data_IF_236876595950
#
_entry.id   IF_236876595950
#
_cell.length_a   1.000
_cell.length_b   1.000
_cell.length_c   1.000
_cell.angle_alpha   90.00
_cell.angle_beta   90.00
_cell.angle_gamma   90.00
#
_symmetry.space_group_name_H-M   'P 1'
#
loop_
_entity.id
_entity.type
_entity.pdbx_description
1 polymer ?
#
# COMPACT_ATOMS: atom_id res chain seq x y z
N UNK A 1 0.29 -7.22 21.71
CA UNK A 1 -0.05 -6.97 20.50
C UNK A 1 -1.56 -7.33 20.26
N UNK A 2 -2.57 -7.27 20.05
CA UNK A 2 -4.01 -8.37 19.16
C UNK A 2 -2.99 -8.52 17.93
N UNK A 3 -3.87 -9.45 17.09
CA UNK A 3 -4.01 -9.86 15.67
C UNK A 3 -4.14 -8.57 14.99
N UNK A 4 -5.29 -7.74 15.35
CA UNK A 4 -6.09 -6.79 14.91
C UNK A 4 -5.12 -5.47 14.70
N UNK A 5 -4.19 -5.49 16.21
CA UNK A 5 -3.70 -4.20 15.94
C UNK A 5 -1.69 -4.50 15.21
N UNK A 6 -1.51 -5.71 15.47
CA UNK A 6 -0.79 -6.13 14.11
C UNK A 6 -0.73 -5.70 12.92
N UNK A 7 -1.94 -5.84 12.12
CA UNK A 7 -1.81 -5.69 11.03
C UNK A 7 -2.05 -4.42 10.74
N UNK A 8 -2.35 -3.63 12.20
CA UNK A 8 -2.78 -2.09 11.40
C UNK A 8 -1.23 -1.60 11.21
N UNK A 9 -0.82 -2.16 12.32
CA UNK A 9 1.34 -1.90 11.81
C UNK A 9 1.52 -2.39 11.04
N UNK A 10 1.58 -3.04 10.60
CA UNK A 10 2.08 -3.96 9.12
C UNK A 10 1.70 -3.14 8.25
N UNK A 11 0.60 -2.83 7.83
CA UNK A 11 -0.09 -1.68 6.96
C UNK A 11 0.07 -0.65 6.64
N UNK A 12 0.45 0.25 7.73
CA UNK A 12 1.37 1.33 7.72
C UNK A 12 2.99 1.54 7.87
N UNK A 13 3.62 0.13 7.99
CA UNK A 13 4.83 -0.07 7.51
C UNK A 13 4.88 -0.33 5.85
N UNK A 14 4.21 -1.18 5.19
CA UNK A 14 4.20 -1.58 4.40
C UNK A 14 3.79 -0.16 3.34
N UNK A 15 2.72 0.87 3.23
CA UNK A 15 2.34 1.79 2.85
C UNK A 15 3.73 2.87 2.59
N UNK A 16 4.50 3.00 3.68
CA UNK A 16 5.23 3.62 3.76
C UNK A 16 6.26 3.61 3.17
N UNK A 17 6.75 1.89 3.39
CA UNK A 17 8.24 1.61 2.03
C UNK A 17 7.85 1.79 1.10
N UNK A 18 6.28 1.55 0.50
CA UNK A 18 6.42 1.58 -0.92
C UNK A 18 5.98 3.05 -1.30
N UNK A 19 5.75 4.38 -0.62
CA UNK A 19 6.20 5.66 -0.56
C UNK A 19 7.67 6.11 -1.22
N UNK A 20 8.27 5.44 -0.07
CA UNK A 20 9.71 5.52 -0.30
C UNK A 20 10.49 4.44 -1.35
N UNK A 21 10.11 3.50 -1.57
CA UNK A 21 10.01 2.58 -3.34
C UNK A 21 9.89 3.71 -4.29
N UNK A 22 8.78 4.29 -4.21
CA UNK A 22 8.52 5.27 -5.45
C UNK A 22 9.53 6.34 -5.44
N UNK A 23 9.89 6.81 -4.45
CA UNK A 23 11.06 7.73 -4.19
C UNK A 23 12.77 7.74 -5.08
N UNK A 24 12.96 6.11 -4.59
CA UNK A 24 13.81 5.81 -5.03
C UNK A 24 13.80 4.98 -7.06
N UNK A 25 12.79 4.80 -7.06
CA UNK A 25 12.89 4.28 -8.06
C UNK A 25 12.65 5.47 -9.58
N UNK A 26 12.37 6.71 -8.69
CA UNK A 26 11.86 7.86 -9.92
C UNK A 26 13.19 8.79 -9.43
N UNK A 27 14.13 8.69 -8.25
CA UNK A 27 15.59 8.85 -8.62
C UNK A 27 16.41 7.90 -9.32
N UNK A 28 16.23 7.00 -9.29
CA UNK A 28 17.05 5.97 -9.89
C UNK A 28 16.91 6.12 -11.61
N UNK A 29 15.42 7.14 -12.12
CA UNK A 29 15.37 6.94 -13.35
C UNK A 29 15.85 8.43 -13.71
N UNK A 30 15.39 9.45 -13.03
CA UNK A 30 15.39 10.67 -13.70
C UNK A 30 16.77 11.50 -12.62
N UNK A 31 17.55 11.02 -11.98
CA UNK A 31 18.25 11.95 -10.85
C UNK A 31 17.96 12.92 -10.58
N UNK A 32 16.65 12.99 -9.80
CA UNK A 32 15.94 14.31 -9.33
C UNK A 32 15.09 13.39 -8.55
N UNK A 33 15.33 13.76 -6.94
CA UNK A 33 13.65 13.96 -6.27
C UNK A 33 12.29 13.96 -6.67
N UNK A 34 11.38 12.75 -6.35
CA UNK A 34 10.06 13.21 -6.95
C UNK A 34 9.57 14.83 -6.33
N UNK A 35 9.03 15.58 -6.72
CA UNK A 35 8.46 16.55 -6.09
C UNK A 35 6.55 15.55 -5.69
N UNK A 36 5.98 16.42 -4.20
CA UNK A 36 4.90 15.83 -3.49
C UNK A 36 3.56 15.52 -5.07
N UNK A 37 3.79 16.13 -6.23
CA UNK A 37 2.67 16.10 -7.17
C UNK A 37 2.93 15.43 -7.91
N UNK A 38 4.11 14.48 -8.11
CA UNK A 38 5.18 13.39 -8.98
C UNK A 38 4.94 12.00 -8.01
N UNK A 39 4.90 12.22 -6.65
CA UNK A 39 4.48 11.22 -6.23
C UNK A 39 3.09 10.93 -6.21
N UNK A 40 1.73 11.52 -5.96
CA UNK A 40 0.84 11.45 -6.40
C UNK A 40 0.61 11.02 -7.69
N UNK A 41 0.91 11.10 -8.75
CA UNK A 41 0.87 10.78 -10.37
C UNK A 41 1.39 9.31 -10.02
N UNK A 42 2.51 8.84 -9.55
CA UNK A 42 2.99 7.86 -9.21
C UNK A 42 1.83 7.10 -8.97
N UNK A 43 1.43 7.28 -7.95
CA UNK A 43 0.32 6.23 -6.59
C UNK A 43 -1.24 6.42 -7.85
N UNK A 44 -1.73 7.50 -8.48
CA UNK A 44 -2.44 7.58 -9.34
C UNK A 44 -2.36 6.39 -10.90
N UNK A 45 -0.93 6.34 -11.13
CA UNK A 45 -0.73 5.92 -12.14
C UNK A 45 -1.16 4.29 -12.63
N UNK A 46 -0.65 3.41 -11.47
CA UNK A 46 -1.35 1.88 -11.42
C UNK A 46 -2.76 1.74 -11.18
N UNK A 47 -3.39 2.97 -10.85
CA UNK A 47 -4.69 3.10 -10.63
C UNK A 47 -5.98 3.26 -11.86
N UNK A 48 -5.22 3.73 -12.73
CA UNK A 48 -5.35 3.87 -14.07
C UNK A 48 -5.89 3.08 -14.91
N UNK A 49 -4.56 2.38 -14.38
CA UNK A 49 -4.76 0.83 -15.29
C UNK A 49 -5.45 -0.54 -14.71
N UNK A 50 -6.29 -0.01 -13.56
CA UNK A 50 -7.32 -0.83 -12.49
C UNK A 50 -8.01 -1.46 -13.04
N UNK A 51 -8.95 -0.55 -14.11
CA UNK A 51 -10.47 -0.26 -14.45
C UNK A 51 -11.11 -2.15 -14.40
N UNK A 52 -9.90 -3.12 -15.53
CA UNK A 52 -10.26 -4.40 -15.42
C UNK A 52 -10.55 -4.96 -14.71
N UNK A 53 -9.57 -5.15 -14.04
CA UNK A 53 -9.94 -5.55 -12.16
C UNK A 53 -10.57 -5.50 -11.56
N UNK A 54 -11.13 -3.88 -11.44
CA UNK A 54 -12.04 -3.53 -10.51
C UNK A 54 -13.35 -4.17 -11.00
N UNK A 55 -13.70 -4.14 -12.00
CA UNK A 55 -14.94 -4.90 -12.24
C UNK A 55 -14.78 -5.91 -12.26
N UNK A 56 -13.95 -7.08 -12.09
CA UNK A 56 -14.19 -8.20 -12.05
C UNK A 56 -13.96 -8.16 -10.34
N UNK A 57 -13.40 -8.00 -9.63
CA UNK A 57 -13.56 -7.87 -8.13
C UNK A 57 -15.55 -7.61 -8.05
N UNK A 58 -15.19 -6.69 -8.40
CA UNK A 58 -16.97 -6.08 -8.16
C UNK A 58 -18.19 -7.15 -8.31
N UNK A 59 -17.72 -7.78 -10.34
CA UNK A 59 -18.65 -9.25 -10.21
C UNK A 59 -18.92 -10.08 -9.18
N UNK A 60 -17.17 -10.54 -9.03
CA UNK A 60 -17.37 -11.06 -7.96
C UNK A 60 -17.46 -11.78 -6.36
N UNK A 61 -18.08 -10.54 -5.91
CA UNK A 61 -18.21 -9.50 -4.66
C UNK A 61 -19.77 -9.34 -4.66
N UNK A 62 -20.14 -9.60 -6.29
CA UNK A 62 -21.76 -9.56 -6.17
C UNK A 62 -22.57 -7.81 -5.75
N UNK A 63 -21.09 -6.66 -5.94
CA UNK A 63 -21.90 -4.85 -5.61
C UNK A 63 -22.12 -5.20 -7.42
N UNK A 64 -23.16 -3.64 -6.98
CA UNK A 64 -23.18 -2.88 -8.76
C UNK A 64 -21.96 -2.24 -9.06
N UNK A 65 -21.42 -2.06 -9.99
CA UNK A 65 -20.39 -1.57 -10.86
C UNK A 65 -20.29 0.22 -10.36
N UNK A 66 -19.73 0.31 -9.42
CA UNK A 66 -19.44 2.00 -9.35
C UNK A 66 -19.15 2.88 -10.40
N UNK A 67 -20.00 3.94 -10.50
CA UNK A 67 -19.76 5.07 -11.40
C UNK A 67 -18.48 5.94 -11.47
N UNK A 68 -17.59 5.95 -9.91
CA UNK A 68 -16.87 6.73 -9.57
C UNK A 68 -15.68 5.64 -8.77
N UNK A 69 -14.65 6.16 -8.73
CA UNK A 69 -13.54 5.73 -8.14
C UNK A 69 -13.35 5.98 -6.81
N UNK A 70 -14.05 7.04 -6.29
CA UNK A 70 -13.86 7.33 -4.98
C UNK A 70 -15.09 6.16 -4.67
N UNK A 71 -16.35 6.07 -4.82
CA UNK A 71 -17.54 5.23 -3.93
C UNK A 71 -16.53 3.72 -4.13
N UNK A 72 -16.64 3.39 -4.99
CA UNK A 72 -15.65 2.10 -5.23
C UNK A 72 -14.41 1.73 -4.08
N UNK A 73 -13.44 2.35 -4.36
CA UNK A 73 -12.26 2.86 -3.38
C UNK A 73 -12.98 2.74 -1.47
N UNK A 74 -13.99 3.57 -1.16
CA UNK A 74 -14.83 3.13 0.16
C UNK A 74 -15.25 2.45 0.41
N UNK A 75 -15.89 1.30 -0.69
CA UNK A 75 -16.72 0.53 -0.37
C UNK A 75 -16.25 -0.41 0.48
N UNK A 76 -16.50 -0.74 1.95
CA UNK A 76 -16.07 -1.97 2.90
C UNK A 76 -16.00 -3.23 1.86
N UNK A 77 -17.00 -3.69 1.60
CA UNK A 77 -16.72 -4.97 0.84
C UNK A 77 -15.71 -5.06 -0.13
N UNK A 78 -15.63 -4.09 -0.99
CA UNK A 78 -14.44 -3.67 -2.05
C UNK A 78 -12.91 -3.56 -1.06
N UNK A 79 -12.76 -3.23 -0.03
CA UNK A 79 -11.88 -2.83 0.82
C UNK A 79 -11.42 -4.15 1.49
N UNK A 80 -12.26 -5.14 2.32
CA UNK A 80 -12.11 -6.66 2.54
C UNK A 80 -11.43 -7.35 1.42
N UNK A 81 -12.26 -7.58 0.32
CA UNK A 81 -11.89 -8.44 -0.83
C UNK A 81 -9.89 -8.09 -1.47
N UNK A 82 -9.88 -6.90 -0.83
CA UNK A 82 -8.37 -6.60 -1.52
C UNK A 82 -7.38 -6.32 -0.54
N UNK A 83 -7.72 -6.24 1.11
CA UNK A 83 -6.76 -5.38 2.04
C UNK A 83 -6.85 -7.17 2.69
N UNK A 84 -7.55 -7.78 2.83
CA UNK A 84 -7.20 -8.67 3.74
C UNK A 84 -7.09 -10.48 2.71
N UNK A 85 -6.73 -11.39 3.50
CA UNK A 85 -6.32 -11.94 2.72
C UNK A 85 -6.95 -12.79 1.59
N UNK A 86 -6.78 -12.74 0.12
CA UNK A 86 -6.94 -12.22 -0.78
C UNK A 86 -7.86 -14.24 -1.17
N UNK A 87 -8.75 -14.49 -1.38
CA UNK A 87 -9.56 -15.19 -2.39
C UNK A 87 -8.90 -15.77 -3.23
N UNK A 88 -8.57 -17.12 -3.17
CA UNK A 88 -7.95 -17.87 -4.73
C UNK A 88 -8.76 -17.67 -5.41
N UNK A 89 -10.28 -18.03 -4.82
CA UNK A 89 -10.91 -18.17 -6.44
C UNK A 89 -10.75 -16.55 -7.08
N UNK A 90 -11.23 -15.38 -6.36
CA UNK A 90 -11.05 -14.20 -6.72
C UNK A 90 -9.76 -14.11 -7.75
N UNK A 91 -8.47 -14.43 -7.17
CA UNK A 91 -7.07 -14.20 -8.14
C UNK A 91 -7.40 -15.09 -9.40
N UNK A 92 -8.00 -15.98 -9.38
CA UNK A 92 -8.17 -17.04 -10.35
C UNK A 92 -9.07 -16.49 -11.51
N UNK A 93 -10.16 -15.48 -10.87
CA UNK A 93 -11.04 -14.83 -11.34
C UNK A 93 -10.61 -13.63 -12.28
N UNK A 94 -9.44 -13.21 -11.74
CA UNK A 94 -9.00 -11.66 -12.14
C UNK A 94 -7.76 -12.21 -12.98
N UNK A 95 -6.93 -13.23 -13.17
CA UNK A 95 -6.39 -13.85 -13.98
C UNK A 95 -6.81 -14.15 -15.51
N UNK A 96 -7.39 -14.84 -15.00
CA UNK A 96 -9.17 -15.53 -16.19
C UNK A 96 -9.11 -14.20 -17.33
N UNK A 97 -9.45 -12.57 -16.33
CA UNK A 97 -10.16 -11.85 -16.85
C UNK A 97 -9.53 -11.03 -17.73
N UNK A 98 -7.92 -11.12 -17.12
CA UNK A 98 -6.74 -9.80 -17.61
C UNK A 98 -5.80 -11.06 -18.60
N UNK A 99 -6.28 -12.11 -18.88
CA UNK A 99 -5.49 -12.64 -19.79
C UNK A 99 -4.26 -12.78 -18.95
N UNK A 100 -3.63 -13.02 -17.83
CA UNK A 100 -2.53 -13.49 -17.58
C UNK A 100 -2.55 -14.68 -16.39
N UNK A 101 -1.08 -14.79 -15.91
CA UNK A 101 -1.33 -15.91 -14.60
C UNK A 101 -1.61 -15.32 -13.68
N UNK A 102 -1.75 -16.03 -12.67
CA UNK A 102 -2.10 -16.20 -11.39
C UNK A 102 -1.17 -15.12 -10.53
N UNK A 103 0.16 -15.27 -10.50
CA UNK A 103 1.30 -14.13 -9.92
C UNK A 103 0.89 -12.72 -10.39
N UNK A 104 0.83 -12.43 -11.45
CA UNK A 104 0.14 -11.21 -12.37
C UNK A 104 -1.00 -10.65 -11.66
N UNK A 105 -1.67 -11.43 -11.32
CA UNK A 105 -3.04 -11.13 -10.42
C UNK A 105 -3.47 -10.78 -9.01
N UNK A 106 -2.73 -11.41 -8.57
CA UNK A 106 -2.00 -11.03 -7.41
C UNK A 106 -1.16 -9.86 -7.27
N UNK A 107 -0.45 -9.20 -7.73
CA UNK A 107 0.19 -7.89 -8.15
C UNK A 107 -0.62 -7.12 -8.23
N UNK A 108 -1.22 -6.90 -9.32
CA UNK A 108 -2.02 -6.05 -9.42
C UNK A 108 -3.51 -5.76 -8.55
N UNK A 109 -3.76 -7.60 -7.80
CA UNK A 109 -4.35 -6.46 -6.63
C UNK A 109 -4.27 -6.06 -5.50
N UNK A 110 -2.61 -6.20 -5.48
CA UNK A 110 -1.76 -5.71 -4.17
C UNK A 110 -1.54 -4.22 -4.26
N UNK A 111 -1.02 -3.92 -6.23
CA UNK A 111 -0.72 -2.71 -6.38
C UNK A 111 -2.34 -2.08 -6.16
N UNK A 112 -3.42 -2.60 -5.93
CA UNK A 112 -4.86 -1.68 -6.22
C UNK A 112 -5.55 -1.56 -5.20
N UNK A 113 -5.02 -2.11 -4.53
CA UNK A 113 -5.19 -2.04 -2.71
C UNK A 113 -4.26 -1.23 -2.46
N UNK A 114 -2.82 -1.43 -2.62
CA UNK A 114 -1.74 -0.26 -1.74
C UNK A 114 -2.39 1.34 -2.03
N UNK A 115 -1.65 1.39 -3.43
CA UNK A 115 -2.19 2.70 -4.19
C UNK A 115 -3.93 3.07 -3.84
N UNK A 116 -4.64 2.89 -3.74
CA UNK A 116 -5.81 3.16 -3.42
C UNK A 116 -5.74 3.69 -1.69
N UNK A 117 -4.99 3.11 -0.74
CA UNK A 117 -5.40 3.97 0.71
C UNK A 117 -3.95 4.83 0.67
N UNK A 118 -3.06 5.17 -0.30
CA UNK A 118 -2.04 6.05 -0.63
C UNK A 118 -2.61 7.41 -1.11
N UNK A 119 -3.76 7.38 -1.83
CA UNK A 119 -4.87 8.60 -1.92
C UNK A 119 -5.12 9.57 -0.69
N UNK A 120 -4.19 11.07 -0.55
CA UNK A 120 -4.38 11.46 -0.18
C UNK A 120 -5.99 12.28 -0.14
N UNK A 121 -6.40 12.62 0.97
CA UNK A 121 -7.83 13.56 1.08
C UNK A 121 -8.14 14.32 -0.07
N UNK A 122 -7.01 15.45 -0.34
CA UNK A 122 -7.39 16.30 -1.36
C UNK A 122 -7.76 15.73 -2.81
N UNK A 123 -6.75 14.85 -3.08
CA UNK A 123 -7.20 14.72 -4.49
C UNK A 123 -8.72 13.47 -4.61
N UNK A 124 -8.94 12.56 -3.27
CA UNK A 124 -10.05 11.83 -2.99
C UNK A 124 -11.81 13.32 -3.47
N UNK A 125 -11.20 14.23 -2.86
CA UNK A 125 -12.21 15.52 -2.99
C UNK A 125 -11.99 15.98 -4.52
N UNK A 126 -11.08 16.01 -5.15
CA UNK A 126 -10.89 16.67 -6.44
C UNK A 126 -11.76 15.48 -7.45
N UNK A 127 -11.50 14.12 -7.14
CA UNK A 127 -11.58 12.80 -8.46
C UNK A 127 -13.73 12.71 -7.75
N UNK A 128 -14.36 13.02 -6.51
CA UNK A 128 -15.48 12.90 -5.94
C UNK A 128 -16.26 13.98 -6.59
N UNK A 129 -15.73 15.36 -6.92
CA UNK A 129 -16.52 16.23 -6.93
C UNK A 129 -16.68 16.10 -8.67
N UNK A 130 -15.62 15.54 -9.70
CA UNK A 130 -15.79 15.48 -11.14
C UNK A 130 -16.22 14.23 -11.64
N UNK A 131 -17.07 13.56 -9.96
CA UNK A 131 -17.54 12.19 -10.57
C UNK A 131 -16.54 10.85 -11.69
N UNK A 132 -15.09 11.20 -10.88
CA UNK A 132 -14.05 10.34 -12.34
C UNK A 132 -14.50 9.09 -12.23
N UNK A 133 -14.59 8.16 -13.28
CA UNK A 133 -14.61 6.92 -13.59
C UNK A 133 -13.11 6.08 -13.76
N UNK A 134 -12.97 5.46 -13.00
CA UNK A 134 -12.24 4.45 -14.03
C UNK A 134 -11.03 4.45 -14.81
N UNK A 135 -12.14 4.47 -15.76
CA UNK A 135 -11.51 4.68 -17.21
C UNK A 135 -11.52 6.14 -17.75
N UNK A 136 -11.85 7.03 -16.86
CA UNK A 136 -11.25 8.49 -17.53
C UNK A 136 -9.76 9.05 -16.60
N UNK A 137 -9.63 7.72 -15.47
CA UNK A 137 -8.30 8.15 -14.94
C UNK A 137 -7.20 8.17 -15.77
N UNK A 138 -7.27 7.55 -16.46
CA UNK A 138 -5.68 7.34 -17.57
C UNK A 138 -5.64 9.03 -18.68
N UNK A 139 -7.02 9.02 -18.49
CA UNK A 139 -7.11 10.64 -19.56
C UNK A 139 -6.75 11.81 -18.66
N UNK A 140 -7.52 11.72 -17.50
CA UNK A 140 -6.56 12.83 -16.35
C UNK A 140 -5.57 13.04 -16.45
N UNK A 141 -4.80 12.02 -16.23
CA UNK A 141 -3.33 11.89 -15.93
C UNK A 141 -3.02 12.58 -17.32
N UNK A 142 -3.45 12.81 -18.44
CA UNK A 142 -2.57 13.54 -19.34
C UNK A 142 -3.43 15.41 -19.40
N UNK A 143 -4.46 15.84 -18.58
CA UNK A 143 -5.12 16.60 -18.19
C UNK A 143 -4.05 18.36 -17.59
N UNK A 144 -3.89 18.86 -18.31
CA UNK A 144 -3.30 20.13 -17.86
C UNK A 144 -3.85 20.72 -16.44
N UNK A 145 -5.50 21.22 -16.63
CA UNK A 145 -5.77 21.67 -15.60
C UNK A 145 -6.17 20.85 -14.43
N UNK A 146 -6.41 19.30 -14.32
CA UNK A 146 -6.27 18.57 -13.45
C UNK A 146 -4.56 18.34 -12.59
N UNK A 147 -3.42 18.40 -13.72
CA UNK A 147 -2.05 19.00 -13.12
C UNK A 147 -2.06 19.79 -12.12
N UNK A 148 -2.62 21.28 -13.06
CA UNK A 148 -2.67 22.74 -12.46
C UNK A 148 -3.38 22.04 -11.10
N UNK A 149 -4.41 21.87 -10.87
CA UNK A 149 -5.56 21.35 -9.55
C UNK A 149 -3.96 20.26 -8.36
N UNK A 150 -3.85 19.50 -8.62
CA UNK A 150 -2.71 18.90 -8.15
C UNK A 150 -1.70 19.33 -7.72
N UNK A 151 -0.94 20.81 -8.30
CA UNK A 151 0.03 21.37 -7.98
C UNK A 151 -0.35 22.81 -6.72
N UNK A 152 -1.52 22.82 -7.01
CA UNK A 152 -2.03 24.07 -6.17
C UNK A 152 -1.96 23.21 -4.55
N UNK A 153 -2.13 21.91 -4.61
CA UNK A 153 -2.19 21.15 -3.50
C UNK A 153 -0.68 20.56 -2.98
N UNK A 154 0.14 21.21 -3.87
CA UNK A 154 1.76 20.26 -3.18
C UNK A 154 2.08 20.26 -2.10
N UNK A 155 1.39 21.50 -1.08
CA UNK A 155 2.14 21.55 0.51
C UNK A 155 1.25 20.81 1.45
N UNK A 156 -0.17 20.19 0.52
CA UNK A 156 -0.85 19.19 1.44
C UNK A 156 -0.58 17.64 1.42
N UNK A 157 0.30 17.59 -0.23
CA UNK A 157 0.38 16.36 -0.42
C UNK A 157 1.67 16.27 0.18
N UNK A 158 3.18 16.91 0.46
CA UNK A 158 3.94 16.39 0.98
C UNK A 158 3.93 16.20 2.59
N UNK A 159 2.87 17.45 3.20
CA UNK A 159 2.44 17.28 4.60
C UNK A 159 1.76 15.47 4.41
N UNK A 160 1.24 15.43 3.72
CA UNK A 160 0.13 13.63 4.50
C UNK A 160 1.52 12.88 3.45
N UNK A 161 2.40 12.65 2.93
CA UNK A 161 3.29 11.82 2.44
C UNK A 161 4.77 11.52 3.71
N UNK A 162 4.76 12.86 4.20
CA UNK A 162 5.82 12.70 5.39
C UNK A 162 5.23 12.13 6.99
N UNK A 163 3.64 12.44 6.87
CA UNK A 163 2.80 11.48 7.88
C UNK A 163 2.94 9.95 7.59
N UNK A 164 2.69 9.87 6.19
CA UNK A 164 2.66 8.19 5.87
C UNK A 164 4.02 7.74 6.57
N UNK A 165 5.36 8.51 6.38
CA UNK A 165 6.67 8.27 6.12
C UNK A 165 6.55 8.09 8.03
N UNK A 166 6.51 9.35 8.71
CA UNK A 166 6.71 9.40 10.18
C UNK A 166 5.65 8.12 11.38
N UNK A 167 4.73 8.06 10.59
CA UNK A 167 3.77 6.89 11.28
C UNK A 167 3.77 5.22 10.70
N UNK A 168 4.69 4.98 9.30
CA UNK A 168 5.58 3.92 8.97
C UNK A 168 6.82 3.54 10.26
N UNK A 169 7.31 4.67 10.23
CA UNK A 169 8.27 4.62 11.60
C UNK A 169 8.42 4.02 12.66
N UNK A 170 7.13 4.75 13.30
CA UNK A 170 6.73 4.83 14.65
C UNK A 170 6.02 3.35 14.63
N UNK A 171 5.27 3.16 13.78
CA UNK A 171 4.68 1.50 13.60
C UNK A 171 5.69 0.42 13.62
N UNK A 172 6.88 0.80 12.73
CA UNK A 172 8.50 -0.18 12.78
C UNK A 172 8.29 -0.28 13.98
N UNK A 173 8.93 0.66 15.17
CA UNK A 173 9.49 0.60 16.47
C UNK A 173 8.59 0.01 16.85
N UNK A 174 7.39 0.35 16.90
CA UNK A 174 6.19 -0.59 17.94
C UNK A 174 6.26 -1.82 18.26
N UNK A 175 6.20 -2.30 16.52
CA UNK A 175 6.15 -4.05 16.33
C UNK A 175 7.55 -4.42 16.67
N UNK A 176 8.68 -3.87 16.49
CA UNK A 176 9.55 -4.12 17.04
C UNK A 176 10.03 -4.42 18.28
N UNK A 177 9.40 -3.38 19.36
CA UNK A 177 9.36 -3.21 20.67
C UNK A 177 8.72 -4.70 21.23
N UNK A 178 7.30 -4.32 20.49
CA UNK A 178 6.16 -5.54 20.80
C UNK A 178 6.82 -6.84 21.25
N UNK A 179 7.45 -7.22 20.01
CA UNK A 179 8.16 -8.93 19.87
C UNK A 179 9.55 -9.31 20.08
N UNK A 180 10.58 -7.77 21.32
CA UNK A 180 11.35 -8.43 21.88
C UNK A 180 11.36 -9.71 23.67
N UNK A 181 9.91 -9.48 23.93
CA UNK A 181 9.44 -10.59 24.24
C UNK A 181 9.89 -12.19 24.07
N UNK A 182 9.15 -12.02 22.59
CA UNK A 182 9.66 -13.38 22.01
C UNK A 182 10.85 -13.42 21.56
N UNK A 183 11.84 -13.20 21.05
CA UNK A 183 13.38 -12.92 21.33
C UNK A 183 14.07 -13.36 22.13
N UNK A 184 13.82 -12.84 23.26
CA UNK A 184 14.27 -13.16 24.90
C UNK A 184 13.39 -15.01 25.17
N UNK A 185 12.80 -15.13 24.69
CA UNK A 185 11.86 -16.62 25.16
C UNK A 185 12.56 -17.51 23.75
N UNK A 186 12.76 -17.21 22.62
CA UNK A 186 13.56 -18.46 21.62
C UNK A 186 15.14 -17.87 22.23
N UNK A 187 15.61 -17.34 22.92
CA UNK A 187 17.01 -17.05 23.46
C UNK A 187 16.76 -17.92 23.98
N UNK A 188 16.44 -18.09 25.38
CA UNK A 188 16.23 -18.91 26.40
C UNK A 188 16.17 -20.25 25.69
N UNK A 189 15.73 -20.89 24.77
CA UNK A 189 15.82 -21.89 24.42
C UNK A 189 16.90 -22.74 23.97
N UNK A 190 18.40 -21.61 23.09
CA UNK A 190 19.29 -22.34 22.85
C UNK A 190 20.05 -21.87 23.72
N UNK A 191 20.33 -21.52 24.92
CA UNK A 191 21.34 -21.30 25.79
C UNK A 191 22.24 -22.45 25.64
N UNK A 192 21.87 -23.67 25.94
CA UNK A 192 22.51 -25.31 25.82
C UNK A 192 23.53 -25.26 24.76
N UNK A 193 23.80 -24.35 23.93
CA UNK A 193 24.85 -24.45 22.87
C UNK A 193 25.82 -23.76 22.84
N UNK A 194 26.81 -23.07 24.31
CA UNK A 194 27.67 -22.63 24.47
C UNK A 194 27.91 -20.83 24.25
N UNK A 195 26.84 -20.27 23.62
CA UNK A 195 27.31 -19.24 23.35
C UNK A 195 25.99 -17.99 24.61
N UNK A 196 27.07 -17.08 25.00
CA UNK A 196 26.38 -16.37 25.86
C UNK A 196 25.11 -15.70 25.53
N UNK A 197 24.10 -15.89 26.76
CA UNK A 197 22.64 -15.33 26.48
C UNK A 197 22.66 -13.95 25.94
N UNK A 198 23.07 -13.10 26.05
CA UNK A 198 22.87 -11.88 25.70
C UNK A 198 23.03 -11.79 24.04
N UNK A 199 24.68 -12.40 23.30
CA UNK A 199 24.63 -12.74 22.43
C UNK A 199 23.68 -13.24 21.51
N UNK A 200 22.52 -14.50 21.63
CA UNK A 200 21.42 -14.70 21.63
C UNK A 200 20.54 -13.92 21.18
N UNK A 201 19.97 -12.69 22.53
CA UNK A 201 19.52 -11.87 22.27
C UNK A 201 19.89 -10.73 21.39
N UNK A 202 20.85 -10.22 20.78
CA UNK A 202 21.28 -9.38 20.29
C UNK A 202 21.30 -10.07 18.49
N UNK A 203 21.41 -11.58 18.53
CA UNK A 203 21.42 -12.01 16.52
C UNK A 203 19.71 -12.55 17.25
N UNK A 204 18.87 -12.42 18.00
CA UNK A 204 17.83 -12.76 17.80
C UNK A 204 16.78 -10.91 17.36
N UNK A 205 17.21 -9.49 17.96
CA UNK A 205 17.17 -8.91 17.34
C UNK A 205 17.47 -8.31 16.40
N UNK A 206 18.76 -8.30 15.80
CA UNK A 206 19.14 -8.36 14.54
C UNK A 206 18.29 -9.32 13.25
N UNK A 207 17.61 -10.18 13.46
CA UNK A 207 16.63 -11.40 13.31
C UNK A 207 15.01 -10.81 13.05
N UNK A 208 14.75 -10.26 13.92
CA UNK A 208 13.49 -9.76 14.25
C UNK A 208 13.74 -7.96 13.48
N UNK A 209 14.09 -7.23 13.54
CA UNK A 209 14.60 -6.37 12.70
C UNK A 209 14.52 -6.58 11.19
N UNK A 210 15.47 -7.61 10.62
CA UNK A 210 14.85 -8.08 9.08
C UNK A 210 13.94 -8.71 8.71
N UNK A 211 13.01 -9.17 9.58
CA UNK A 211 12.18 -9.55 9.29
C UNK A 211 10.86 -8.37 9.47
N UNK A 212 11.09 -7.10 9.94
CA UNK A 212 10.22 -6.52 9.93
C UNK A 212 10.42 -5.48 9.03
N UNK A 213 11.94 -5.75 8.29
CA UNK A 213 12.06 -4.81 7.02
C UNK A 213 11.80 -5.91 5.63
#
# INVERSE_FOLDING_TARGET
LTVHEEKVLSRKIELGRYVEKLKDNHFRKYKKFPSPVDIVIHVISPLSKAYRVVQIIEGHIGIDPSSNVVETIKNPKFRSAIDIVIDPSLIAAIAKGIDKETTAAEEATVNLSVNSQLLPQQLLELLARDKTSWRKLKTLLSNNRFLSQLDSHSSEFKAYFEKVRTEAKASEKHLTEANLRLVVSIAKKHIAHGTPFLDLIQEGNIGLIRAID
#
